data_IF_904751571569
#
_entry.id   IF_904751571569
#
_cell.length_a   1.000
_cell.length_b   1.000
_cell.length_c   1.000
_cell.angle_alpha   90.00
_cell.angle_beta   90.00
_cell.angle_gamma   90.00
#
_symmetry.space_group_name_H-M   'P 1'
#
loop_
_entity.id
_entity.type
_entity.pdbx_description
1 polymer ?
#
# COMPACT_ATOMS: atom_id res chain seq x y z
N UNK A 1 -2.28 -10.20 13.67
CA UNK A 1 -0.38 -10.89 12.74
C UNK A 1 -1.78 -11.79 12.58
N UNK A 2 -1.00 -11.97 10.73
CA UNK A 2 -1.57 -12.06 9.19
C UNK A 2 -2.73 -13.60 10.04
N UNK A 3 -3.99 -13.74 9.80
CA UNK A 3 -4.95 -14.54 9.57
C UNK A 3 -4.48 -16.06 9.09
N UNK A 4 -3.41 -17.10 8.94
CA UNK A 4 -3.46 -17.79 8.15
C UNK A 4 -2.00 -17.93 7.42
N UNK A 5 -1.00 -16.36 7.33
CA UNK A 5 0.00 -16.34 6.05
C UNK A 5 0.89 -16.46 7.72
N UNK A 6 1.60 -17.43 7.34
CA UNK A 6 3.20 -17.76 7.91
C UNK A 6 4.20 -16.60 8.03
N UNK A 7 4.91 -16.06 9.02
CA UNK A 7 6.01 -15.19 9.27
C UNK A 7 6.91 -15.65 7.38
N UNK A 8 6.83 -16.55 6.92
CA UNK A 8 7.76 -16.78 5.80
C UNK A 8 7.48 -15.72 4.28
N UNK A 9 5.59 -15.87 4.40
CA UNK A 9 5.18 -14.91 3.50
C UNK A 9 4.83 -12.90 3.90
N UNK A 10 5.00 -12.63 5.07
CA UNK A 10 5.03 -11.56 5.62
C UNK A 10 6.81 -11.04 5.09
N UNK A 11 7.85 -12.06 5.36
CA UNK A 11 8.95 -11.71 4.82
C UNK A 11 9.88 -11.78 3.56
N UNK A 12 8.63 -12.77 2.49
CA UNK A 12 8.90 -12.42 1.14
C UNK A 12 8.26 -11.23 0.88
N UNK A 13 7.16 -11.12 1.13
CA UNK A 13 6.55 -10.08 0.55
C UNK A 13 7.18 -8.34 1.28
N UNK A 14 7.72 -8.39 2.04
CA UNK A 14 8.46 -7.13 2.74
C UNK A 14 10.29 -7.57 2.07
N UNK A 15 10.78 -8.51 1.46
CA UNK A 15 11.73 -8.47 1.09
C UNK A 15 12.39 -9.09 -0.45
N UNK A 16 11.10 -9.19 -1.22
CA UNK A 16 11.23 -10.15 -2.10
C UNK A 16 11.81 -9.35 -3.60
N UNK A 17 11.42 -7.95 -3.30
CA UNK A 17 12.04 -7.38 -4.88
C UNK A 17 12.19 -6.35 -3.75
N UNK A 18 13.25 -5.71 -3.58
CA UNK A 18 14.36 -4.61 -3.15
C UNK A 18 14.22 -3.34 -3.89
N UNK A 19 14.52 -3.58 -5.16
CA UNK A 19 14.55 -2.98 -6.47
C UNK A 19 13.24 -2.22 -6.53
N UNK A 20 12.61 -2.67 -6.16
CA UNK A 20 11.13 -1.68 -6.00
C UNK A 20 10.43 -1.49 -4.49
N UNK A 21 10.89 -0.05 -4.72
CA UNK A 21 10.48 0.47 -3.44
C UNK A 21 8.77 0.90 -2.99
N UNK A 22 8.06 0.85 -4.29
CA UNK A 22 6.40 0.82 -4.19
C UNK A 22 6.33 -0.54 -5.46
N UNK A 23 5.18 -0.41 -5.12
CA UNK A 23 4.48 -1.61 -6.09
C UNK A 23 3.01 -1.95 -5.74
N UNK A 24 2.27 -2.16 -6.55
CA UNK A 24 0.24 -1.44 -6.47
C UNK A 24 -0.15 -3.43 -7.06
N UNK A 25 -1.25 -3.55 -6.78
CA UNK A 25 -2.05 -4.73 -7.13
C UNK A 25 -3.37 -3.80 -7.77
N UNK A 26 -3.72 -4.14 -9.31
CA UNK A 26 -4.80 -3.41 -9.44
C UNK A 26 -5.85 -4.59 -9.31
N UNK A 27 -7.06 -3.79 -8.96
CA UNK A 27 -8.61 -4.71 -8.57
C UNK A 27 -8.35 -6.20 -7.99
N UNK A 28 -7.29 -6.07 -7.23
CA UNK A 28 -7.23 -7.58 -6.55
C UNK A 28 -6.53 -7.43 -5.33
N UNK A 29 -6.67 -8.11 -4.06
CA UNK A 29 -5.87 -9.05 -3.36
C UNK A 29 -5.36 -10.03 -3.42
N UNK A 30 -3.85 -10.20 -3.98
CA UNK A 30 -3.33 -11.55 -4.50
C UNK A 30 -1.93 -11.64 -3.26
N UNK A 31 -2.07 -11.04 -2.14
CA UNK A 31 -1.25 -10.89 -1.37
C UNK A 31 -0.77 -12.04 0.05
N UNK A 32 0.02 -13.12 -0.09
CA UNK A 32 0.37 -14.53 0.30
C UNK A 32 -0.43 -13.94 2.12
N UNK A 33 -0.59 -13.10 2.67
CA UNK A 33 -1.19 -12.81 4.24
C UNK A 33 -2.39 -11.99 3.51
N UNK A 34 -3.71 -13.17 4.53
CA UNK A 34 -5.13 -12.96 4.29
C UNK A 34 -5.54 -11.18 4.98
N UNK A 35 -5.44 -10.52 4.23
CA UNK A 35 -5.97 -9.34 4.72
C UNK A 35 -7.34 -9.47 5.72
N UNK A 36 -8.20 -8.43 6.05
CA UNK A 36 -9.40 -8.49 6.94
C UNK A 36 -10.73 -8.40 5.83
N UNK A 37 -11.11 -9.74 4.75
CA UNK A 37 -11.98 -9.56 3.93
C UNK A 37 -11.40 -8.19 2.89
N UNK A 38 -10.56 -8.55 2.04
CA UNK A 38 -10.34 -7.41 1.01
C UNK A 38 -11.54 -7.10 0.20
N UNK A 39 -11.40 -5.96 -0.26
CA UNK A 39 -12.60 -5.62 -1.45
C UNK A 39 -11.80 -5.81 -2.53
N UNK A 40 -12.87 -6.26 -3.46
CA UNK A 40 -12.57 -6.42 -5.15
C UNK A 40 -13.09 -5.41 -5.62
N UNK A 41 -12.42 -4.88 -6.21
CA UNK A 41 -12.22 -3.80 -7.69
C UNK A 41 -11.66 -2.96 -6.94
N UNK A 42 -10.88 -2.75 -5.71
CA UNK A 42 -9.88 -1.67 -5.13
C UNK A 42 -8.32 -2.43 -4.59
N UNK A 43 -7.89 -1.49 -5.60
CA UNK A 43 -6.13 -1.48 -5.73
C UNK A 43 -5.70 -1.70 -3.89
N UNK A 44 -4.47 -1.98 -4.23
CA UNK A 44 -3.88 -2.58 -2.91
C UNK A 44 -2.65 -1.86 -3.06
N UNK A 45 -1.63 -1.27 -2.25
CA UNK A 45 -0.67 -0.50 -2.42
C UNK A 45 0.60 -0.64 -1.37
N UNK A 46 1.40 -0.61 -1.85
CA UNK A 46 2.75 -1.06 -1.10
C UNK A 46 3.91 -0.46 -1.15
N UNK A 47 4.44 -0.06 0.18
CA UNK A 47 5.81 0.82 -0.06
C UNK A 47 6.76 0.18 0.76
N UNK A 48 7.95 0.15 0.39
CA UNK A 48 9.23 -0.51 1.55
C UNK A 48 10.36 0.52 1.51
N UNK A 49 10.28 0.96 2.45
CA UNK A 49 11.75 1.91 2.59
C UNK A 49 12.35 1.49 3.80
N UNK A 50 14.08 2.09 3.98
CA UNK A 50 14.79 2.15 5.19
C UNK A 50 13.72 3.50 6.00
N UNK A 51 14.40 2.80 7.34
CA UNK A 51 14.47 4.70 8.03
C UNK A 51 14.97 5.74 8.05
N UNK A 52 14.45 6.76 8.20
CA UNK A 52 15.36 7.71 8.61
C UNK A 52 16.59 8.05 9.36
N UNK A 53 16.19 6.73 10.55
CA UNK A 53 17.02 7.29 11.73
C UNK A 53 17.93 6.18 11.87
N UNK A 54 18.97 6.24 12.09
CA UNK A 54 19.91 4.78 12.97
C UNK A 54 19.95 4.19 13.45
N UNK A 55 19.93 2.80 13.54
CA UNK A 55 19.05 2.20 14.79
C UNK A 55 20.40 0.88 15.08
N UNK A 56 20.67 0.78 16.38
CA UNK A 56 21.11 -0.77 16.92
C UNK A 56 20.71 -1.88 15.94
N UNK A 57 21.63 -2.94 15.88
CA UNK A 57 21.36 -4.29 15.43
C UNK A 57 20.15 -5.31 17.08
N UNK A 58 19.19 -5.43 15.93
CA UNK A 58 17.81 -6.10 16.72
C UNK A 58 17.39 -7.29 16.21
N UNK A 59 17.46 -8.38 17.01
CA UNK A 59 17.22 -9.79 16.30
C UNK A 59 15.46 -9.85 16.43
N UNK A 60 15.60 -10.35 15.80
CA UNK A 60 13.87 -10.74 15.16
C UNK A 60 12.92 -9.62 14.77
N UNK A 61 13.61 -7.85 14.41
CA UNK A 61 13.49 -7.21 13.64
C UNK A 61 14.04 -6.99 11.71
N UNK A 62 13.93 -6.70 11.39
CA UNK A 62 14.36 -6.56 9.66
C UNK A 62 14.78 -5.48 9.91
N UNK A 63 16.10 -5.44 9.66
CA UNK A 63 17.13 -3.98 9.62
C UNK A 63 17.76 -4.34 8.30
N UNK A 64 18.25 -3.41 7.56
CA UNK A 64 19.17 -3.18 6.49
C UNK A 64 20.27 -2.17 6.62
N UNK A 65 21.56 -3.20 6.95
CA UNK A 65 23.10 -2.53 7.11
C UNK A 65 23.46 -2.32 5.71
N UNK A 66 23.70 -0.53 5.25
CA UNK A 66 24.61 0.29 3.98
C UNK A 66 25.55 0.78 4.30
N UNK A 67 26.35 0.87 3.42
CA UNK A 67 26.93 1.88 3.20
C UNK A 67 27.55 2.15 2.00
N UNK A 68 28.30 2.53 2.00
CA UNK A 68 28.37 3.45 -0.01
C UNK A 68 28.98 2.50 -0.69
N UNK A 69 29.19 1.26 -0.52
CA UNK A 69 29.02 0.30 -1.64
C UNK A 69 28.27 -1.20 -1.39
N UNK A 70 27.32 -0.48 -1.01
CA UNK A 70 25.94 -1.68 -0.99
C UNK A 70 25.19 -1.92 0.28
N UNK A 71 24.07 -2.43 0.43
CA UNK A 71 23.39 -3.17 1.48
C UNK A 71 23.14 -4.33 1.72
N UNK A 72 22.74 -4.54 2.95
CA UNK A 72 22.84 -6.36 3.37
C UNK A 72 21.46 -6.12 4.16
N UNK A 73 20.58 -6.60 4.25
CA UNK A 73 19.61 -7.15 5.13
C UNK A 73 19.53 -8.52 6.26
N UNK A 74 19.47 -8.00 7.15
CA UNK A 74 19.58 -9.06 8.48
C UNK A 74 18.04 -8.90 9.32
N UNK A 75 17.97 -10.07 10.23
CA UNK A 75 17.17 -10.01 10.97
C UNK A 75 17.46 -10.69 12.49
N UNK A 76 18.99 -10.92 12.39
CA UNK A 76 19.49 -11.94 13.30
C UNK A 76 20.05 -11.47 14.73
N UNK A 77 19.91 -9.69 14.32
CA UNK A 77 20.83 -8.89 15.43
C UNK A 77 22.18 -8.90 15.31
N UNK A 78 23.03 -9.47 14.19
CA UNK A 78 24.13 -9.84 14.30
C UNK A 78 24.37 -9.42 12.96
N UNK A 79 24.95 -7.32 12.45
CA UNK A 79 24.91 -6.76 11.52
C UNK A 79 25.92 -7.18 10.92
N UNK A 80 25.94 -7.47 9.88
CA UNK A 80 26.66 -8.24 8.45
C UNK A 80 28.41 -7.14 8.72
N UNK A 81 28.77 -7.76 8.38
CA UNK A 81 30.29 -7.17 8.15
C UNK A 81 30.54 -6.70 6.69
N UNK A 82 30.14 -5.85 6.41
CA UNK A 82 30.20 -5.06 5.12
C UNK A 82 31.29 -4.20 5.29
N UNK A 83 32.39 -4.31 3.94
CA UNK A 83 33.28 -3.30 4.27
C UNK A 83 33.56 -2.01 4.58
N UNK A 84 33.53 -1.63 5.27
CA UNK A 84 33.30 -0.02 6.05
C UNK A 84 32.66 -0.02 7.15
N UNK A 85 32.54 1.29 8.08
CA UNK A 85 31.62 1.39 8.62
C UNK A 85 29.93 1.36 7.89
N UNK A 86 29.14 0.68 8.63
CA UNK A 86 27.93 0.86 7.94
C UNK A 86 26.72 1.51 9.06
N UNK A 87 25.86 2.18 8.49
CA UNK A 87 24.70 2.57 8.86
C UNK A 87 23.75 0.97 9.19
N UNK A 88 23.13 1.21 10.13
CA UNK A 88 22.00 0.42 10.23
C UNK A 88 20.58 1.00 10.21
N UNK A 89 19.24 0.47 9.33
CA UNK A 89 18.65 1.05 9.68
C UNK A 89 17.26 0.12 9.46
N UNK A 90 16.26 0.54 10.27
CA UNK A 90 14.81 -0.22 10.04
C UNK A 90 14.49 -0.39 8.76
N UNK A 91 14.16 -1.69 8.74
CA UNK A 91 13.10 -1.75 7.25
C UNK A 91 11.74 -1.52 7.54
N UNK A 92 11.26 -0.84 6.76
CA UNK A 92 9.60 -0.22 6.70
C UNK A 92 8.61 -1.22 5.65
N UNK A 93 8.03 -1.41 5.90
CA UNK A 93 6.93 -2.03 4.98
C UNK A 93 5.72 -1.50 5.48
N UNK A 94 4.74 -0.89 4.49
CA UNK A 94 3.14 -0.75 4.64
C UNK A 94 2.22 -1.50 3.32
N UNK A 95 1.08 -1.74 3.52
CA UNK A 95 0.36 -2.60 2.60
C UNK A 95 -0.59 -1.77 2.90
N UNK A 96 -1.32 -0.76 2.15
CA UNK A 96 -2.55 -0.49 1.69
C UNK A 96 -3.61 -1.20 1.57
N UNK A 97 -5.22 -1.43 1.71
CA UNK A 97 -5.95 -2.19 0.87
C UNK A 97 -7.25 -1.24 1.46
N UNK A 98 -8.12 -2.15 1.17
CA UNK A 98 -9.85 -1.63 1.61
C UNK A 98 -10.33 -2.80 1.96
N UNK A 99 -10.93 -3.18 3.47
CA UNK A 99 -11.50 -4.19 3.87
C UNK A 99 -12.35 -3.64 4.84
N UNK A 100 -13.16 -4.91 5.38
CA UNK A 100 -14.50 -4.87 6.59
C UNK A 100 -12.97 -3.78 8.12
N UNK A 101 -14.35 -3.17 8.39
CA UNK A 101 -14.04 -2.20 9.90
C UNK A 101 -13.76 -3.24 11.06
N UNK A 102 -13.28 -3.22 11.82
CA UNK A 102 -12.96 -4.15 13.24
C UNK A 102 -14.49 -3.48 14.55
N UNK A 103 -14.38 -2.47 13.94
CA UNK A 103 -15.87 -1.70 14.85
C UNK A 103 -17.11 -2.80 14.05
N UNK A 104 -17.41 -2.35 13.02
CA UNK A 104 -18.49 -3.07 12.47
C UNK A 104 -18.27 -3.53 10.78
N UNK A 105 -18.37 -5.02 10.32
CA UNK A 105 -17.79 -5.41 9.25
C UNK A 105 -18.80 -4.56 7.97
N UNK A 106 -19.93 -4.35 8.38
CA UNK A 106 -20.34 -3.96 7.15
C UNK A 106 -19.93 -2.38 6.82
N UNK A 107 -19.10 -1.77 7.24
CA UNK A 107 -18.21 -0.67 6.97
C UNK A 107 -17.07 -1.14 6.50
N UNK A 108 -16.62 -0.97 5.38
CA UNK A 108 -15.70 -0.54 4.58
C UNK A 108 -14.16 0.13 5.50
N UNK A 109 -13.15 -0.39 5.37
CA UNK A 109 -12.42 0.86 6.20
C UNK A 109 -10.96 0.55 5.01
N UNK A 110 -10.57 1.83 5.15
CA UNK A 110 -8.63 1.56 4.99
C UNK A 110 -7.66 0.98 5.70
N UNK A 111 -6.90 -0.14 5.73
CA UNK A 111 -6.51 -1.09 6.57
C UNK A 111 -5.25 -0.57 5.96
N UNK A 112 -4.05 -0.92 6.77
CA UNK A 112 -3.08 -1.42 6.82
C UNK A 112 -2.54 -2.31 7.68
N UNK A 113 -1.36 -3.38 6.13
CA UNK A 113 -0.80 -3.94 7.15
C UNK A 113 0.87 -3.76 7.14
N UNK A 114 1.62 -3.49 8.07
CA UNK A 114 2.64 -3.27 8.71
C UNK A 114 3.27 -4.34 8.99
N UNK A 115 5.08 -4.01 8.32
CA UNK A 115 6.53 -5.08 9.25
C UNK A 115 6.67 -5.07 10.47
N UNK A 116 6.08 -5.88 11.05
CA UNK A 116 6.58 -5.81 12.97
C UNK A 116 7.31 -6.66 12.92
N UNK A 117 8.05 -6.74 14.19
CA UNK A 117 9.01 -7.26 14.88
C UNK A 117 8.09 -9.14 15.28
N UNK A 118 8.94 -9.82 14.36
CA UNK A 118 8.64 -11.33 15.07
C UNK A 118 9.02 -12.43 15.21
N UNK A 119 10.21 -12.26 16.24
CA UNK A 119 10.97 -13.17 16.93
C UNK A 119 11.66 -14.48 15.93
N UNK A 120 12.56 -13.75 14.85
CA UNK A 120 13.24 -14.18 14.18
C UNK A 120 12.94 -14.52 12.59
N UNK A 121 11.91 -13.42 12.11
CA UNK A 121 11.36 -13.30 10.82
C UNK A 121 10.19 -11.97 11.14
N UNK A 122 10.55 -10.89 10.59
CA UNK A 122 9.47 -10.07 10.22
C UNK A 122 8.02 -11.03 10.37
N UNK A 123 7.04 -10.10 11.28
CA UNK A 123 5.74 -10.30 10.37
C UNK A 123 4.85 -9.40 10.29
N UNK A 124 3.69 -9.27 9.22
CA UNK A 124 2.53 -8.60 9.25
C UNK A 124 1.60 -8.20 10.13
N UNK A 125 1.15 -6.87 10.27
CA UNK A 125 0.47 -6.80 11.58
C UNK A 125 -0.86 -5.67 10.76
N UNK A 126 -1.85 -6.45 10.55
CA UNK A 126 -3.08 -5.28 10.23
C UNK A 126 -3.87 -4.74 11.16
N UNK A 127 -3.95 -3.47 10.66
CA UNK A 127 -4.52 -2.39 11.70
C UNK A 127 -5.18 -1.47 10.28
N UNK A 128 -6.51 -1.58 11.28
CA UNK A 128 -7.60 -0.51 10.73
C UNK A 128 -6.80 1.18 10.45
N UNK A 129 -6.73 1.84 9.94
CA UNK A 129 -6.64 3.25 9.94
C UNK A 129 -7.75 3.95 9.78
N UNK A 130 -9.10 3.63 9.20
CA UNK A 130 -9.90 4.57 9.16
C UNK A 130 -11.36 4.14 8.45
N UNK A 131 -12.07 3.81 8.97
CA UNK A 131 -13.66 3.45 8.66
C UNK A 131 -14.22 4.42 7.66
N UNK A 132 -15.03 3.81 6.81
CA UNK A 132 -15.46 4.74 5.63
C UNK A 132 -15.11 5.08 4.33
N UNK A 133 -13.84 4.15 4.51
CA UNK A 133 -13.00 4.52 3.11
C UNK A 133 -13.99 2.76 2.13
N UNK A 134 -14.31 3.38 0.84
CA UNK A 134 -15.08 1.88 0.55
C UNK A 134 -14.13 1.69 -0.71
N UNK A 135 -13.42 2.62 -1.24
CA UNK A 135 -12.49 2.28 -2.74
C UNK A 135 -11.04 2.84 -2.73
N UNK A 136 -10.36 2.33 -2.73
CA UNK A 136 -8.92 2.76 -3.45
C UNK A 136 -8.04 2.32 -4.69
N UNK A 137 -7.99 3.21 -5.60
CA UNK A 137 -7.32 3.11 -6.72
C UNK A 137 -6.31 4.00 -6.70
N UNK A 138 -5.11 3.73 -7.70
CA UNK A 138 -3.60 3.60 -7.31
C UNK A 138 -3.54 3.99 -9.29
N UNK A 139 -2.58 4.92 -9.36
CA UNK A 139 -1.90 5.05 -10.49
C UNK A 139 -0.59 5.60 -10.17
N UNK A 140 0.52 5.25 -11.30
CA UNK A 140 2.07 6.26 -11.36
C UNK A 140 1.79 6.71 -12.00
N UNK A 141 2.83 8.17 -11.78
CA UNK A 141 3.02 8.86 -12.26
C UNK A 141 4.41 9.02 -12.84
N UNK A 142 4.60 8.45 -14.18
CA UNK A 142 5.65 8.49 -15.45
C UNK A 142 6.56 9.45 -15.23
N UNK A 143 7.77 9.46 -15.35
CA UNK A 143 8.78 10.68 -16.01
C UNK A 143 9.80 9.44 -17.13
N UNK A 144 8.83 9.84 -18.36
CA UNK A 144 9.50 9.02 -19.65
C UNK A 144 10.99 9.84 -20.39
N UNK A 145 11.24 10.93 -20.28
CA UNK A 145 12.12 11.31 -20.66
C UNK A 145 13.44 11.75 -19.79
N UNK A 146 12.79 11.94 -18.22
CA UNK A 146 14.09 11.67 -17.35
C UNK A 146 14.31 12.59 -16.59
N UNK A 147 13.60 13.79 -16.84
CA UNK A 147 13.60 15.64 -16.20
C UNK A 147 13.26 15.63 -15.05
N UNK A 148 12.05 14.19 -14.52
CA UNK A 148 12.13 14.49 -13.34
C UNK A 148 10.39 14.58 -12.70
N UNK A 149 9.80 14.88 -13.91
CA UNK A 149 8.57 15.44 -14.20
C UNK A 149 7.32 14.07 -14.17
N UNK A 150 5.95 14.59 -14.38
CA UNK A 150 4.96 13.88 -14.92
C UNK A 150 4.37 13.77 -16.08
N UNK A 151 4.85 13.06 -16.91
CA UNK A 151 3.97 13.11 -18.20
C UNK A 151 3.10 12.09 -18.40
N UNK A 152 2.45 11.05 -17.75
CA UNK A 152 1.09 10.83 -17.71
C UNK A 152 0.64 9.95 -16.37
N UNK A 153 0.41 9.89 -16.06
CA UNK A 153 -0.87 8.75 -14.96
C UNK A 153 -1.21 7.50 -15.77
N UNK A 154 -0.59 6.17 -15.41
CA UNK A 154 -1.07 5.20 -15.58
C UNK A 154 -1.24 4.13 -14.57
N UNK A 155 -2.48 2.90 -14.99
CA UNK A 155 -2.76 2.27 -13.93
C UNK A 155 -1.15 1.32 -13.77
N UNK A 156 -1.16 0.41 -12.33
CA UNK A 156 -0.33 -0.26 -11.79
C UNK A 156 -0.28 -1.34 -12.29
N UNK A 157 -1.29 -2.07 -13.20
CA UNK A 157 -0.77 -2.90 -14.06
C UNK A 157 -0.78 -3.07 -15.63
N UNK A 158 -0.53 -1.60 -16.06
CA UNK A 158 -0.06 -1.75 -17.03
C UNK A 158 1.76 -1.82 -16.87
N UNK A 159 2.04 -2.71 -17.55
CA UNK A 159 3.57 -2.92 -17.60
C UNK A 159 4.18 -2.38 -18.53
N UNK A 160 4.21 -2.69 -19.46
CA UNK A 160 4.72 -2.11 -20.85
C UNK A 160 4.74 -0.23 -20.53
N UNK A 161 3.75 0.36 -19.47
CA UNK A 161 4.11 1.50 -19.46
C UNK A 161 5.31 1.87 -18.41
N UNK A 162 5.21 1.19 -16.99
CA UNK A 162 6.01 1.18 -15.64
C UNK A 162 7.28 0.58 -16.38
N UNK A 163 7.76 -0.72 -17.57
CA UNK A 163 8.91 -0.53 -17.58
C UNK A 163 9.90 0.00 -18.49
N UNK A 164 8.65 1.56 -19.38
CA UNK A 164 9.74 1.93 -20.03
C UNK A 164 9.83 3.83 -19.45
N UNK A 165 9.73 3.81 -18.17
CA UNK A 165 9.71 5.15 -18.07
C UNK A 165 9.96 4.99 -16.01
N UNK A 166 10.43 6.02 -15.61
CA UNK A 166 10.41 5.86 -14.03
C UNK A 166 9.82 6.36 -12.77
N UNK A 167 9.26 5.81 -12.27
CA UNK A 167 7.89 6.13 -11.31
C UNK A 167 8.67 7.47 -10.58
N UNK A 168 7.62 8.52 -10.64
CA UNK A 168 7.96 9.48 -9.84
C UNK A 168 6.81 10.16 -8.80
N UNK A 169 5.92 9.87 -8.92
CA UNK A 169 4.87 9.98 -8.48
C UNK A 169 3.71 9.22 -8.02
N UNK A 170 3.18 9.31 -7.29
CA UNK A 170 2.07 8.03 -6.95
C UNK A 170 0.48 8.86 -7.00
N UNK A 171 -0.20 8.64 -7.74
CA UNK A 171 -1.65 9.26 -7.70
C UNK A 171 -2.82 8.13 -7.00
N UNK A 172 -3.55 8.40 -5.66
CA UNK A 172 -4.04 8.04 -5.01
C UNK A 172 -5.80 8.75 -5.48
N UNK A 173 -6.72 7.92 -5.72
CA UNK A 173 -8.14 8.25 -5.77
C UNK A 173 -9.18 7.58 -4.56
N UNK A 174 -9.89 8.28 -3.80
CA UNK A 174 -10.62 7.07 -2.88
C UNK A 174 -11.81 7.51 -2.78
N UNK A 175 -13.24 6.57 -2.57
CA UNK A 175 -14.28 6.72 -2.12
C UNK A 175 -14.63 6.92 -0.82
N UNK A 176 -14.75 7.95 -0.22
CA UNK A 176 -14.89 7.67 0.75
C UNK A 176 -16.74 8.05 1.27
N UNK A 177 -17.30 7.67 2.64
CA UNK A 177 -18.80 7.42 2.76
C UNK A 177 -19.08 8.19 4.26
N UNK A 178 -20.19 8.75 4.44
CA UNK A 178 -20.32 9.30 5.55
C UNK A 178 -20.58 7.78 6.38
N UNK A 179 -20.23 7.97 8.07
CA UNK A 179 -19.71 6.87 9.19
C UNK A 179 -21.77 6.65 9.14
N UNK A 180 -22.68 7.16 9.09
CA UNK A 180 -23.97 7.17 9.67
C UNK A 180 -24.87 6.40 8.11
N UNK A 181 -25.78 5.79 8.23
CA UNK A 181 -26.77 6.01 6.78
C UNK A 181 -27.69 7.20 6.81
N UNK A 182 -28.21 7.48 5.78
CA UNK A 182 -29.38 8.64 5.73
C UNK A 182 -30.63 7.98 5.16
N UNK A 183 -30.50 6.72 4.82
CA UNK A 183 -31.49 6.20 4.39
C UNK A 183 -33.01 5.91 5.21
N UNK A 184 -33.33 6.21 6.50
CA UNK A 184 -33.69 6.42 7.25
C UNK A 184 -34.47 7.57 6.63
N UNK A 185 -34.02 8.76 6.90
CA UNK A 185 -34.59 10.10 6.70
C UNK A 185 -34.57 10.20 5.13
N UNK A 186 -34.76 9.18 3.76
CA UNK A 186 -35.10 9.23 2.54
C UNK A 186 -33.96 9.68 1.88
N UNK A 187 -32.67 9.64 1.89
CA UNK A 187 -31.51 10.24 1.56
C UNK A 187 -31.03 9.01 0.45
N UNK A 188 -31.26 9.43 -0.65
CA UNK A 188 -30.29 7.61 -1.94
C UNK A 188 -29.22 9.05 -2.67
N UNK A 189 -28.27 8.56 -2.53
CA UNK A 189 -27.16 8.48 -3.22
C UNK A 189 -27.22 8.32 -4.51
N UNK A 190 -27.93 8.75 -5.38
CA UNK A 190 -27.96 8.96 -7.19
C UNK A 190 -26.83 9.33 -8.22
N UNK A 191 -25.47 9.73 -7.17
CA UNK A 191 -23.93 10.03 -8.10
C UNK A 191 -23.56 8.94 -8.66
N UNK A 192 -22.77 9.11 -9.71
CA UNK A 192 -21.83 7.65 -10.41
C UNK A 192 -20.58 8.69 -10.51
N UNK A 193 -19.72 7.86 -9.47
CA UNK A 193 -18.36 8.45 -8.97
C UNK A 193 -17.36 7.82 -10.07
N UNK A 194 -16.84 8.19 -11.04
CA UNK A 194 -15.65 7.65 -11.88
C UNK A 194 -14.12 7.05 -11.07
N UNK A 195 -13.93 6.16 -10.81
CA UNK A 195 -12.78 5.98 -10.15
C UNK A 195 -11.41 6.26 -11.02
N UNK A 196 -10.42 6.07 -11.03
CA UNK A 196 -9.56 6.45 -11.48
C UNK A 196 -8.56 5.41 -12.50
N UNK A 197 -9.13 4.08 -12.43
CA UNK A 197 -8.72 2.95 -13.25
C UNK A 197 -9.72 3.21 -14.31
N UNK A 198 -9.32 2.82 -15.63
CA UNK A 198 -9.54 3.69 -16.79
C UNK A 198 -11.03 2.09 -17.26
N UNK A 199 -10.48 1.30 -16.63
CA UNK A 199 -10.97 -0.58 -17.34
C UNK A 199 -12.21 -0.62 -16.38
N UNK A 200 -12.20 -0.06 -14.99
CA UNK A 200 -13.49 0.05 -14.45
C UNK A 200 -14.79 0.92 -14.58
N UNK A 201 -15.94 0.80 -14.32
CA UNK A 201 -16.88 1.10 -14.69
C UNK A 201 -17.35 2.34 -13.52
N UNK A 202 -18.36 3.60 -13.86
CA UNK A 202 -18.19 4.45 -12.72
C UNK A 202 -18.79 3.17 -11.47
N UNK A 203 -18.56 4.13 -10.24
CA UNK A 203 -19.75 3.38 -9.18
C UNK A 203 -20.44 4.04 -9.08
N UNK A 204 -21.61 2.97 -8.81
CA UNK A 204 -22.57 4.38 -8.85
C UNK A 204 -23.49 2.85 -6.97
N UNK A 205 -24.58 3.14 -6.72
CA UNK A 205 -25.16 3.03 -5.36
C UNK A 205 -25.86 1.35 -5.66
N UNK A 206 -25.44 0.65 -4.82
CA UNK A 206 -25.72 -0.84 -5.45
C UNK A 206 -25.99 -1.97 -4.03
N UNK A 207 -25.53 -2.83 -4.39
CA UNK A 207 -24.96 -4.00 -2.88
C UNK A 207 -23.94 -3.85 -2.61
N UNK A 208 -22.68 -3.56 -3.29
CA UNK A 208 -21.57 -3.61 -2.77
C UNK A 208 -21.56 -2.09 -1.90
N UNK A 209 -22.28 -1.33 -2.89
CA UNK A 209 -21.88 0.88 -2.30
C UNK A 209 -23.45 1.08 -1.68
N UNK A 210 -24.11 0.87 -0.79
CA UNK A 210 -25.26 1.24 -0.39
C UNK A 210 -26.15 2.74 -0.75
N UNK A 211 -27.11 2.79 -1.09
CA UNK A 211 -27.28 4.04 -1.41
C UNK A 211 -27.55 5.54 -0.32
N UNK A 212 -27.72 4.62 0.97
CA UNK A 212 -28.12 5.31 2.19
C UNK A 212 -26.78 5.93 2.52
N UNK A 213 -25.58 6.40 1.74
CA UNK A 213 -24.56 7.34 2.64
C UNK A 213 -24.32 8.16 1.41
N UNK A 214 -23.90 9.04 2.11
CA UNK A 214 -22.93 10.48 1.29
C UNK A 214 -21.96 9.94 0.77
N UNK A 215 -21.41 10.58 -0.26
CA UNK A 215 -20.14 9.99 -0.46
C UNK A 215 -19.31 11.20 -1.27
N UNK A 216 -17.91 11.06 -1.20
CA UNK A 216 -17.03 12.07 -1.97
C UNK A 216 -15.88 11.19 -2.48
N UNK A 217 -15.68 12.02 -3.47
CA UNK A 217 -14.40 11.09 -4.40
C UNK A 217 -13.21 12.49 -4.11
N UNK A 218 -12.09 11.34 -3.52
CA UNK A 218 -11.04 12.42 -3.38
C UNK A 218 -9.67 12.38 -4.23
N UNK A 219 -9.24 12.95 -4.94
CA UNK A 219 -7.79 12.62 -5.15
C UNK A 219 -6.66 13.22 -4.25
N UNK A 220 -5.41 12.71 -4.58
CA UNK A 220 -4.02 13.23 -4.24
C UNK A 220 -2.81 12.37 -5.06
N UNK A 221 -2.20 13.19 -5.29
CA UNK A 221 -1.32 12.68 -5.90
C UNK A 221 0.45 12.85 -4.60
N UNK A 222 0.95 12.30 -4.53
CA UNK A 222 2.74 12.14 -4.25
C UNK A 222 3.55 12.00 -4.20
N UNK A 223 4.51 13.00 -4.63
CA UNK A 223 6.00 12.56 -5.42
C UNK A 223 6.60 12.36 -4.83
N UNK A 224 7.47 10.83 -5.38
CA UNK A 224 8.25 9.78 -5.02
C UNK A 224 9.67 10.71 -5.21
N UNK A 225 10.18 11.50 -3.96
CA UNK A 225 11.46 11.77 -4.03
C UNK A 225 12.71 11.20 -3.58
N UNK A 226 12.40 10.14 -3.40
CA UNK A 226 13.51 8.64 -2.98
C UNK A 226 13.76 7.61 -4.13
N UNK A 227 13.43 8.20 -5.32
CA UNK A 227 14.13 7.18 -6.54
C UNK A 227 15.21 7.22 -6.81
N UNK A 228 15.68 6.04 -6.64
CA UNK A 228 17.32 5.66 -7.38
C UNK A 228 17.48 6.47 -8.89
N UNK A 229 18.58 7.05 -8.73
CA UNK A 229 18.59 7.15 -10.36
C UNK A 229 19.68 5.57 -11.06
#
# INVERSE_FOLDING_TARGET
>A
GCAGGSNAAATALALGSLDSGIQAWDDSYTLPCNGTAPREASDVLLIRHASARTTAPSAGRVQLAVNPSGGQLFDDGNAPAINNPSEIRDVVVHIYYIGESSFDPATPALRRLRLADGGGAGRLEDQEIIPGIENLQVQFGLDADGNGEVERYVDSNDAAAVAGARVVAVRLWLLVRSDSSEAGIGFVDNASYQPADADLPPITAGADYPAGFRRIAVSKTIFLRNGVN
#
